data_IF_578401677326
#
_entry.id   IF_578401677326
#
_cell.length_a   1.000
_cell.length_b   1.000
_cell.length_c   1.000
_cell.angle_alpha   90.00
_cell.angle_beta   90.00
_cell.angle_gamma   90.00
#
_symmetry.space_group_name_H-M   'P 1'
#
loop_
_entity.id
_entity.type
_entity.pdbx_description
1 polymer ?
#
# COMPACT_ATOMS: atom_id res chain seq x y z
N UNK A 1 -25.09 17.75 -17.37
CA UNK A 1 -24.92 17.97 -15.62
C UNK A 1 -23.66 18.07 -14.97
N UNK A 2 -23.75 18.88 -14.04
CA UNK A 2 -22.70 19.48 -13.29
C UNK A 2 -22.30 18.00 -12.64
N UNK A 3 -21.06 17.55 -12.39
CA UNK A 3 -20.95 16.23 -11.81
C UNK A 3 -20.33 17.10 -10.31
N UNK A 4 -20.97 15.80 -9.31
CA UNK A 4 -21.04 16.52 -8.11
C UNK A 4 -19.22 17.03 -7.69
N UNK A 5 -18.55 17.65 -7.40
CA UNK A 5 -17.20 17.34 -7.09
C UNK A 5 -17.20 16.92 -5.94
N UNK A 6 -16.29 16.12 -5.39
CA UNK A 6 -15.97 15.18 -4.77
C UNK A 6 -15.17 15.68 -3.39
N UNK A 7 -15.37 15.59 -2.21
CA UNK A 7 -14.26 15.54 -1.12
C UNK A 7 -14.01 14.61 -0.47
N UNK A 8 -12.56 14.45 -1.04
CA UNK A 8 -11.74 12.70 -0.17
C UNK A 8 -10.75 13.24 1.14
N UNK A 9 -10.56 12.59 2.18
CA UNK A 9 -10.35 13.21 2.94
C UNK A 9 -8.93 11.14 2.88
N UNK A 10 -7.82 11.67 2.88
CA UNK A 10 -6.92 11.39 2.57
C UNK A 10 -6.18 11.43 3.98
N UNK A 11 -5.63 10.04 4.64
CA UNK A 11 -4.99 9.37 5.90
C UNK A 11 -3.52 8.89 5.69
N UNK A 12 -2.64 9.22 6.13
CA UNK A 12 -1.39 8.32 5.96
C UNK A 12 -0.66 10.02 4.62
N UNK A 13 -1.41 10.90 4.62
CA UNK A 13 -0.97 11.60 3.48
C UNK A 13 0.59 11.99 3.24
N UNK A 14 1.38 12.01 4.30
CA UNK A 14 2.95 12.16 4.04
C UNK A 14 3.86 10.61 3.51
N UNK A 15 2.89 9.50 3.45
CA UNK A 15 3.84 8.61 3.40
C UNK A 15 4.00 8.01 2.04
N UNK A 16 4.54 7.07 1.72
CA UNK A 16 5.07 6.59 0.37
C UNK A 16 3.57 7.09 -0.80
N UNK A 17 2.70 5.95 -0.30
CA UNK A 17 1.25 6.02 -1.25
C UNK A 17 0.56 7.47 -1.26
N UNK A 18 0.41 8.09 -0.14
CA UNK A 18 -0.50 9.78 0.13
C UNK A 18 0.71 10.52 -0.48
N UNK A 19 2.28 10.45 -1.00
CA UNK A 19 2.90 11.37 -1.29
C UNK A 19 2.61 11.10 -3.27
N UNK A 20 2.37 9.59 -3.75
CA UNK A 20 2.12 9.74 -4.76
C UNK A 20 0.77 9.76 -5.15
N UNK A 21 -0.16 10.29 -4.23
CA UNK A 21 -1.62 10.57 -4.42
C UNK A 21 -1.40 12.00 -4.89
N UNK A 22 -0.64 12.63 -4.10
CA UNK A 22 -1.25 13.99 -4.04
C UNK A 22 0.03 14.13 -5.57
N UNK A 23 0.61 13.73 -5.97
CA UNK A 23 1.29 13.77 -7.21
C UNK A 23 0.08 13.52 -8.42
N UNK A 24 -0.58 12.51 -7.70
CA UNK A 24 -1.96 11.74 -9.31
C UNK A 24 -2.70 13.02 -9.26
N UNK A 25 -3.37 13.27 -7.85
CA UNK A 25 -4.64 14.53 -8.29
C UNK A 25 -4.64 15.64 -8.88
N UNK A 26 -3.11 15.91 -8.92
CA UNK A 26 -2.80 17.49 -9.66
C UNK A 26 -4.03 18.45 -10.71
N UNK A 27 -4.87 17.06 -11.52
CA UNK A 27 -5.53 17.29 -12.43
C UNK A 27 -6.86 16.93 -12.46
N UNK A 28 -7.18 16.15 -10.95
CA UNK A 28 -8.52 15.80 -10.58
C UNK A 28 -9.48 16.71 -10.25
N UNK A 29 -11.25 16.85 -10.77
CA UNK A 29 -11.72 18.10 -10.35
C UNK A 29 -12.19 17.62 -8.72
N UNK A 30 -12.01 16.95 -8.44
CA UNK A 30 -12.27 16.70 -6.87
C UNK A 30 -11.62 17.26 -6.10
N UNK A 31 -11.81 17.34 -4.87
CA UNK A 31 -11.03 17.97 -3.84
C UNK A 31 -10.09 17.16 -3.08
N UNK A 32 -9.23 17.43 -2.93
CA UNK A 32 -8.54 16.21 -1.61
C UNK A 32 -8.04 16.80 -0.41
N UNK A 33 -8.22 16.67 0.64
CA UNK A 33 -7.92 16.90 2.23
C UNK A 33 -6.82 15.65 2.15
N UNK A 34 -5.26 16.24 2.60
CA UNK A 34 -4.12 14.92 2.87
C UNK A 34 -4.08 15.12 4.96
N UNK A 35 -4.29 13.94 5.02
CA UNK A 35 -4.28 14.36 6.27
C UNK A 35 -2.83 13.68 7.13
N UNK A 36 -1.76 13.78 7.97
CA UNK A 36 -1.30 12.91 8.69
C UNK A 36 -0.83 13.49 10.47
N UNK A 37 -0.14 12.41 10.79
CA UNK A 37 0.32 13.12 12.53
C UNK A 37 1.84 13.81 12.21
N UNK A 38 2.34 13.65 10.90
CA UNK A 38 3.30 14.24 10.68
C UNK A 38 3.52 15.43 9.70
N UNK A 39 4.36 16.49 9.63
CA UNK A 39 4.12 17.46 8.59
C UNK A 39 5.30 17.53 7.97
N UNK A 40 5.13 17.38 6.26
CA UNK A 40 6.23 17.60 5.50
C UNK A 40 6.71 18.95 5.03
N UNK A 41 8.12 19.50 5.22
CA UNK A 41 8.16 21.00 4.02
C UNK A 41 7.46 20.76 3.16
N UNK A 42 6.93 21.91 2.74
CA UNK A 42 6.33 22.27 1.02
C UNK A 42 5.08 21.20 0.96
N UNK A 43 5.03 20.46 2.48
CA UNK A 43 3.52 19.64 1.43
C UNK A 43 2.01 20.33 2.39
N UNK A 44 1.08 20.73 2.04
CA UNK A 44 0.29 21.18 2.76
C UNK A 44 -0.60 19.43 3.59
N UNK A 45 -0.83 19.73 4.70
CA UNK A 45 -0.92 18.46 5.61
C UNK A 45 -1.97 19.10 6.76
N UNK A 46 -3.31 18.39 6.77
CA UNK A 46 -3.98 18.61 8.32
C UNK A 46 -3.48 18.12 8.73
N UNK A 47 -3.36 18.24 10.28
CA UNK A 47 -2.74 17.65 11.03
C UNK A 47 -4.05 16.44 11.86
N UNK A 48 -3.53 15.29 11.67
CA UNK A 48 -4.92 14.53 12.14
C UNK A 48 -4.04 13.20 12.59
N UNK A 49 -4.62 12.56 13.91
CA UNK A 49 -3.87 11.23 14.39
C UNK A 49 -5.75 10.60 13.78
N UNK A 50 -5.25 9.06 13.17
CA UNK A 50 -6.63 8.29 13.14
C UNK A 50 -7.22 7.67 14.62
N UNK A 51 -6.66 7.63 15.48
CA UNK A 51 -6.43 6.69 16.90
C UNK A 51 -7.79 7.75 17.31
N UNK A 52 -7.36 8.87 17.27
CA UNK A 52 -9.01 10.00 17.63
C UNK A 52 -9.75 10.11 16.88
N UNK A 53 -11.30 9.30 17.13
CA UNK A 53 -12.07 9.46 16.44
C UNK A 53 -12.81 10.38 16.32
N UNK A 54 -12.85 11.09 17.79
CA UNK A 54 -13.79 12.35 17.74
C UNK A 54 -12.89 13.48 16.37
N UNK A 55 -12.07 13.68 17.07
CA UNK A 55 -11.33 14.87 15.50
C UNK A 55 -11.66 14.18 14.29
N UNK A 56 -11.77 12.95 13.69
CA UNK A 56 -11.68 12.29 12.58
C UNK A 56 -13.09 12.70 12.58
N UNK A 57 -14.18 12.53 13.29
CA UNK A 57 -15.67 12.94 13.06
C UNK A 57 -15.44 14.34 13.09
N UNK A 58 -14.65 15.30 13.49
CA UNK A 58 -15.19 16.54 13.47
C UNK A 58 -14.42 17.58 12.02
N UNK A 59 -13.32 16.56 11.31
CA UNK A 59 -13.12 17.06 10.48
C UNK A 59 -13.90 16.35 9.30
N UNK A 60 -14.23 15.33 9.24
CA UNK A 60 -15.05 14.46 7.98
C UNK A 60 -16.39 15.60 7.95
N UNK A 61 -16.60 16.41 8.94
CA UNK A 61 -18.07 16.54 8.60
C UNK A 61 -18.04 18.35 8.59
N UNK A 62 -16.90 18.80 8.95
CA UNK A 62 -16.66 20.08 8.70
C UNK A 62 -15.80 19.67 7.03
N UNK A 63 -15.26 19.05 6.73
CA UNK A 63 -15.21 19.32 5.31
C UNK A 63 -15.87 18.20 3.90
N UNK A 64 -17.41 17.98 4.92
CA UNK A 64 -18.21 17.18 4.05
C UNK A 64 -17.66 16.26 3.00
N UNK A 65 -16.85 15.19 3.82
CA UNK A 65 -15.90 14.24 3.43
C UNK A 65 -17.03 13.12 2.71
N UNK A 66 -16.90 12.89 1.49
CA UNK A 66 -17.83 11.86 0.16
C UNK A 66 -16.92 10.51 0.33
N UNK A 67 -15.59 10.31 0.66
CA UNK A 67 -14.38 9.55 0.38
C UNK A 67 -13.47 9.31 1.59
N UNK A 68 -12.76 8.31 2.00
CA UNK A 68 -11.95 8.23 2.80
C UNK A 68 -11.01 7.65 2.21
N UNK A 69 -9.62 7.65 1.79
CA UNK A 69 -9.23 6.77 1.62
C UNK A 69 -7.90 6.52 2.64
N UNK A 70 -7.54 5.45 3.40
CA UNK A 70 -6.88 5.33 4.24
C UNK A 70 -5.80 4.88 3.73
N UNK A 71 -4.37 5.54 3.85
CA UNK A 71 -3.24 5.42 3.30
C UNK A 71 -2.42 5.26 4.71
N UNK A 72 -2.80 5.51 6.12
CA UNK A 72 -2.28 5.19 7.50
C UNK A 72 -1.84 4.33 7.97
N UNK A 73 -1.12 3.77 8.30
CA UNK A 73 -1.22 2.34 9.46
C UNK A 73 0.24 1.79 9.70
N UNK A 74 0.47 0.71 10.53
CA UNK A 74 1.88 0.24 10.99
C UNK A 74 2.12 -0.70 9.95
N UNK A 75 3.67 0.08 9.58
CA UNK A 75 3.92 -0.85 8.38
C UNK A 75 5.87 -1.35 8.17
N UNK A 76 5.89 -1.20 9.31
CA UNK A 76 7.24 -1.93 9.95
C UNK A 76 6.68 -3.38 10.36
N UNK A 77 7.07 -4.33 9.42
CA UNK A 77 6.58 -5.91 9.30
C UNK A 77 7.53 -6.19 11.10
N UNK A 78 9.00 -5.96 10.94
CA UNK A 78 9.64 -6.80 12.09
C UNK A 78 9.33 -6.03 13.32
N UNK A 79 9.29 -4.84 13.66
CA UNK A 79 8.75 -4.54 14.57
C UNK A 79 7.41 -4.47 15.27
N UNK A 80 6.68 -5.01 14.32
CA UNK A 80 5.67 -5.40 14.98
C UNK A 80 5.29 -6.39 15.40
N UNK A 81 6.20 -7.39 15.62
CA UNK A 81 6.24 -8.13 16.24
C UNK A 81 6.75 -7.68 17.86
N UNK A 82 7.31 -6.99 18.11
CA UNK A 82 7.54 -6.46 19.58
C UNK A 82 6.57 -5.26 19.91
N UNK A 83 5.62 -4.36 18.96
CA UNK A 83 4.98 -3.51 19.22
C UNK A 83 3.61 -3.64 18.72
N UNK A 84 3.42 -5.23 19.61
CA UNK A 84 1.76 -5.72 19.20
C UNK A 84 0.40 -4.92 19.20
N UNK A 85 0.62 -4.07 20.41
CA UNK A 85 -0.56 -3.18 20.55
C UNK A 85 -0.97 -2.32 19.69
N UNK A 86 0.37 -1.11 19.58
CA UNK A 86 0.66 -0.57 18.51
C UNK A 86 0.41 -0.87 16.86
N UNK A 87 0.53 -1.68 16.59
CA UNK A 87 0.19 -2.42 15.20
C UNK A 87 -1.39 -2.64 15.27
N UNK A 88 -1.68 -3.17 16.68
CA UNK A 88 -3.51 -3.41 16.33
C UNK A 88 -4.32 -2.05 16.09
N UNK A 89 -3.73 -1.15 17.30
CA UNK A 89 -4.31 0.21 17.34
C UNK A 89 -4.12 0.90 15.95
N UNK A 90 -3.26 1.27 15.30
CA UNK A 90 -2.88 1.59 14.20
C UNK A 90 -3.39 0.64 12.63
N UNK A 91 -3.81 -0.42 12.75
CA UNK A 91 -4.16 -1.35 11.42
C UNK A 91 -5.52 -1.91 11.68
N UNK A 92 -6.00 -2.00 13.24
CA UNK A 92 -7.16 -2.63 13.26
C UNK A 92 -8.55 -0.76 14.03
N UNK A 93 -7.75 -1.12 15.19
CA UNK A 93 -8.74 -0.18 16.01
C UNK A 93 -9.01 1.08 15.53
N UNK A 94 -8.08 1.94 14.80
CA UNK A 94 -8.55 3.19 14.04
C UNK A 94 -9.18 2.91 12.47
N UNK A 95 -9.19 1.89 12.06
CA UNK A 95 -9.80 1.68 10.88
C UNK A 95 -11.05 1.32 10.97
N UNK A 96 -11.18 0.71 12.64
CA UNK A 96 -13.05 0.47 13.07
C UNK A 96 -13.15 1.77 13.51
N UNK A 97 -12.27 3.04 13.39
CA UNK A 97 -13.12 4.58 14.07
C UNK A 97 -13.35 5.13 12.04
N UNK A 98 -12.48 5.34 11.28
CA UNK A 98 -12.70 5.65 10.28
C UNK A 98 -13.89 4.56 9.37
N UNK A 99 -13.85 3.10 9.42
CA UNK A 99 -15.03 2.69 9.14
C UNK A 99 -16.79 2.97 9.48
N UNK A 100 -16.37 2.92 10.83
CA UNK A 100 -17.60 4.02 11.55
C UNK A 100 -18.15 5.37 11.38
N UNK A 101 -17.51 6.57 10.73
CA UNK A 101 -16.72 7.63 10.49
C UNK A 101 -17.67 7.79 8.86
N UNK A 102 -17.16 6.58 8.29
CA UNK A 102 -17.54 6.52 7.10
C UNK A 102 -19.02 6.57 6.85
N UNK A 103 -19.40 5.01 7.75
CA UNK A 103 -21.06 4.88 7.78
C UNK A 103 -21.73 5.75 8.40
N UNK A 104 -21.72 6.26 9.22
CA UNK A 104 -22.42 7.94 10.29
C UNK A 104 -22.87 8.80 8.79
N UNK A 105 -21.70 8.75 7.68
CA UNK A 105 -21.77 9.81 6.68
C UNK A 105 -22.31 9.14 5.24
N UNK A 106 -22.39 7.96 5.21
CA UNK A 106 -22.66 7.14 4.28
C UNK A 106 -21.71 7.38 2.91
N UNK A 107 -20.50 7.93 3.59
CA UNK A 107 -19.04 7.45 2.86
C UNK A 107 -19.02 6.43 2.36
N UNK A 108 -17.83 6.11 1.26
CA UNK A 108 -17.11 5.06 1.04
C UNK A 108 -15.37 5.50 1.54
N UNK A 109 -15.22 4.18 2.02
CA UNK A 109 -13.97 3.99 2.67
C UNK A 109 -13.01 2.79 1.45
N UNK A 110 -12.03 3.73 0.80
CA UNK A 110 -10.62 3.23 0.38
C UNK A 110 -9.82 2.62 1.42
N UNK A 111 -9.55 1.65 2.15
CA UNK A 111 -8.59 0.64 2.51
C UNK A 111 -7.49 0.10 1.61
N UNK A 112 -6.20 0.63 2.23
CA UNK A 112 -5.24 -0.17 1.82
C UNK A 112 -4.65 -1.50 3.06
N UNK A 113 -5.07 -2.57 2.29
CA UNK A 113 -4.33 -3.45 2.75
C UNK A 113 -2.58 -4.36 2.77
N UNK A 114 -2.64 -5.65 2.32
CA UNK A 114 -1.27 -6.89 2.11
C UNK A 114 -1.45 -7.88 1.76
N UNK A 115 -0.87 -8.40 1.14
CA UNK A 115 -0.39 -10.02 0.55
C UNK A 115 0.21 -10.79 1.70
N UNK A 116 0.14 -10.10 3.04
CA UNK A 116 0.52 -10.49 4.44
C UNK A 116 -0.40 -11.28 5.24
N UNK A 117 -1.68 -11.19 4.76
CA UNK A 117 -2.83 -11.57 5.46
C UNK A 117 -3.19 -12.97 4.76
N UNK A 118 -2.14 -13.94 3.94
CA UNK A 118 -2.20 -15.17 3.39
C UNK A 118 -0.63 -16.13 3.93
N UNK A 119 -0.94 -17.09 4.31
CA UNK A 119 0.26 -18.21 4.42
C UNK A 119 1.22 -18.15 3.73
N UNK A 120 1.18 -18.15 2.73
CA UNK A 120 2.47 -18.48 1.66
C UNK A 120 2.81 -19.64 1.23
N UNK A 121 1.61 -20.71 1.52
CA UNK A 121 1.72 -21.95 0.89
C UNK A 121 1.02 -22.21 -0.47
N UNK A 122 0.57 -20.73 -1.16
CA UNK A 122 0.23 -21.29 -2.37
C UNK A 122 1.29 -21.64 -3.40
N UNK A 123 0.78 -22.08 -4.84
CA UNK A 123 1.25 -22.72 -5.63
C UNK A 123 1.24 -21.67 -7.22
N UNK A 124 0.13 -21.19 -6.89
CA UNK A 124 -0.50 -19.57 -8.08
C UNK A 124 -1.04 -18.67 -7.67
N UNK A 125 -1.64 -18.04 -8.42
CA UNK A 125 -1.84 -16.36 -8.16
C UNK A 125 -2.93 -16.81 -7.59
N UNK A 126 -2.73 -16.30 -5.88
CA UNK A 126 -3.90 -15.89 -5.10
C UNK A 126 -4.84 -14.97 -5.22
N UNK A 127 -6.44 -15.56 -5.15
CA UNK A 127 -7.63 -14.81 -5.72
C UNK A 127 -8.02 -14.16 -4.24
N UNK A 128 -8.95 -13.04 -4.33
CA UNK A 128 -9.58 -12.21 -3.15
C UNK A 128 -10.57 -13.46 -2.35
N UNK A 129 -10.63 -14.47 -2.44
CA UNK A 129 -11.80 -15.16 -2.08
C UNK A 129 -10.91 -16.59 -1.49
N UNK A 130 -9.07 -16.50 -1.19
CA UNK A 130 -8.71 -17.59 -1.15
C UNK A 130 -9.02 -17.04 0.63
N UNK A 131 -8.62 -18.54 1.58
CA UNK A 131 -8.81 -18.06 2.51
C UNK A 131 -7.68 -17.38 3.45
N UNK A 132 -7.59 -16.05 4.15
CA UNK A 132 -6.57 -15.92 4.64
C UNK A 132 -6.03 -16.56 6.11
N UNK A 133 -4.16 -16.91 5.69
CA UNK A 133 -4.06 -17.36 6.90
C UNK A 133 -2.47 -16.65 7.77
N UNK A 134 -2.78 -15.34 8.02
CA UNK A 134 -1.65 -14.63 8.07
C UNK A 134 -0.77 -15.34 9.43
N UNK A 135 0.77 -15.59 8.60
CA UNK A 135 1.94 -15.63 9.68
C UNK A 135 3.00 -14.98 10.82
N UNK A 136 2.46 -13.30 10.79
CA UNK A 136 3.01 -12.10 11.25
C UNK A 136 1.88 -11.46 12.01
N UNK A 137 2.36 -10.71 13.25
CA UNK A 137 1.49 -9.64 13.49
C UNK A 137 1.05 -8.91 12.96
N UNK A 138 1.99 -8.10 11.69
CA UNK A 138 1.65 -7.39 10.59
C UNK A 138 0.14 -7.71 10.03
N UNK A 139 0.46 -8.72 9.32
CA UNK A 139 -0.44 -9.96 8.71
C UNK A 139 -1.65 -9.69 9.52
N UNK A 140 -1.91 -10.35 10.75
CA UNK A 140 -2.93 -9.86 11.42
C UNK A 140 -3.69 -9.30 11.70
N UNK A 141 -2.99 -8.05 12.06
CA UNK A 141 -3.88 -6.92 12.56
C UNK A 141 -3.89 -6.10 11.12
N UNK A 142 -3.41 -6.42 9.92
CA UNK A 142 -3.92 -5.69 8.98
C UNK A 142 -5.26 -6.44 8.59
N UNK A 143 -5.43 -7.63 8.97
CA UNK A 143 -6.58 -8.06 8.22
C UNK A 143 -7.49 -8.16 9.21
N UNK A 144 -7.53 -8.26 10.11
CA UNK A 144 -8.39 -6.92 11.55
C UNK A 144 -8.90 -6.07 10.87
N UNK A 145 -7.98 -5.35 10.34
CA UNK A 145 -8.43 -3.56 9.74
C UNK A 145 -9.33 -3.94 8.31
N UNK A 146 -8.96 -5.52 7.79
CA UNK A 146 -9.96 -5.50 6.54
C UNK A 146 -11.39 -5.55 6.78
N UNK A 147 -11.65 -6.78 8.31
CA UNK A 147 -12.67 -7.04 8.88
C UNK A 147 -13.44 -5.69 9.30
N UNK A 148 -12.52 -5.02 9.95
CA UNK A 148 -13.02 -3.51 10.48
C UNK A 148 -13.84 -2.50 8.89
N UNK A 149 -13.47 -2.62 7.99
CA UNK A 149 -13.34 -1.71 6.91
C UNK A 149 -14.65 -2.28 6.29
N UNK A 150 -14.87 -3.50 6.38
CA UNK A 150 -16.18 -3.79 5.85
C UNK A 150 -17.66 -3.58 6.76
N UNK A 151 -17.53 -2.80 7.93
CA UNK A 151 -18.32 -2.40 8.29
C UNK A 151 -19.22 -0.98 7.83
N UNK A 152 -18.60 -0.09 6.41
CA UNK A 152 -19.20 0.44 6.05
C UNK A 152 -19.02 0.08 4.19
N UNK A 153 -19.66 1.13 3.48
CA UNK A 153 -19.25 1.04 2.01
C UNK A 153 -17.78 1.04 1.99
N UNK A 154 -17.09 -0.09 1.08
CA UNK A 154 -15.78 -0.13 1.42
C UNK A 154 -14.74 -0.96 -0.09
N UNK A 155 -13.76 -0.48 -0.27
CA UNK A 155 -12.61 -1.01 -0.78
C UNK A 155 -11.55 -1.51 -0.18
N UNK A 156 -11.64 -2.72 -0.48
CA UNK A 156 -10.01 -3.02 0.77
C UNK A 156 -9.05 -3.12 -0.67
N UNK A 157 -7.93 -2.43 -0.67
CA UNK A 157 -7.07 -3.26 -1.87
C UNK A 157 -6.00 -3.57 -1.22
N UNK A 158 -5.80 -4.41 -1.44
CA UNK A 158 -4.54 -5.65 -0.97
C UNK A 158 -3.52 -5.62 -1.66
N UNK A 159 -2.30 -4.86 -1.49
CA UNK A 159 -1.04 -4.64 -2.11
C UNK A 159 0.16 -5.60 -1.78
N UNK A 160 1.26 -5.13 -2.41
CA UNK A 160 2.11 -6.06 -1.85
C UNK A 160 3.87 -5.06 -2.24
N UNK A 161 5.00 -5.41 -1.65
CA UNK A 161 6.18 -5.15 -2.02
C UNK A 161 6.51 -3.49 -2.64
N UNK A 162 5.42 -2.57 -1.52
CA UNK A 162 5.23 -0.99 -2.36
C UNK A 162 6.58 -0.74 -2.05
N UNK A 163 7.04 0.27 -3.41
CA UNK A 163 8.20 0.63 -3.67
C UNK A 163 7.79 2.43 -3.98
N UNK A 164 8.52 3.32 -4.07
CA UNK A 164 8.50 4.89 -4.69
C UNK A 164 9.52 5.44 -4.26
N UNK A 165 9.65 6.81 -5.18
CA UNK A 165 10.27 7.74 -5.04
C UNK A 165 10.59 8.43 -3.32
N UNK A 166 9.47 8.22 -2.73
CA UNK A 166 9.24 8.50 -1.52
C UNK A 166 8.90 7.56 -0.09
N UNK A 167 9.76 8.26 0.78
CA UNK A 167 10.03 7.49 2.11
C UNK A 167 10.87 6.46 1.83
N UNK A 168 11.21 5.41 3.21
CA UNK A 168 12.00 4.41 3.22
C UNK A 168 11.36 3.28 2.16
N UNK A 169 11.89 2.48 1.57
CA UNK A 169 11.60 1.46 0.86
C UNK A 169 13.07 0.41 0.07
N UNK A 170 12.44 -0.73 -0.41
CA UNK A 170 13.41 -1.77 -0.45
C UNK A 170 14.35 -1.00 -1.81
N UNK A 171 13.40 -0.12 -2.44
CA UNK A 171 14.27 -0.19 -4.06
C UNK A 171 15.46 1.04 -3.64
N UNK A 172 15.05 2.08 -2.44
CA UNK A 172 16.04 2.94 -2.12
C UNK A 172 17.08 2.43 -1.09
N UNK A 173 16.88 1.15 -0.28
CA UNK A 173 18.07 0.52 0.30
C UNK A 173 18.61 -0.27 -0.59
N UNK A 174 17.59 -0.83 -1.28
CA UNK A 174 19.22 -1.55 -2.39
C UNK A 174 19.97 -0.59 -3.70
N UNK A 175 19.45 0.74 -3.98
CA UNK A 175 20.12 1.42 -4.44
C UNK A 175 21.47 1.92 -3.84
N UNK A 176 21.49 2.55 -2.62
CA UNK A 176 22.53 2.92 -1.56
C UNK A 176 23.40 1.37 -0.94
N UNK A 177 23.03 0.29 -0.90
CA UNK A 177 23.40 -1.09 -0.81
C UNK A 177 24.61 -0.95 -2.12
N UNK A 178 23.82 -1.29 -3.17
CA UNK A 178 24.41 -1.43 -4.56
C UNK A 178 25.48 -0.41 -5.04
N UNK A 179 25.31 0.50 -4.42
CA UNK A 179 26.11 2.13 -4.72
C UNK A 179 27.69 2.20 -4.10
N UNK A 180 27.46 1.12 -2.91
CA UNK A 180 28.04 1.43 -1.58
C UNK A 180 29.48 0.30 -1.09
N UNK A 181 28.47 -1.08 -1.87
CA UNK A 181 29.54 -2.42 -1.30
C UNK A 181 29.83 -2.68 -2.58
N UNK A 182 30.62 -3.55 -2.87
CA UNK A 182 31.19 -4.91 -3.52
C UNK A 182 30.19 -5.98 -3.56
N UNK A 183 29.88 -6.66 -2.90
CA UNK A 183 28.70 -7.49 -2.60
C UNK A 183 27.69 -7.27 -1.71
N UNK A 184 26.16 -7.42 -2.04
CA UNK A 184 25.41 -8.14 -0.76
C UNK A 184 24.65 -9.11 -1.30
N UNK A 185 24.01 -10.13 0.33
CA UNK A 185 23.02 -11.21 -0.11
C UNK A 185 21.87 -10.84 0.02
N UNK A 186 20.87 -11.53 -0.93
CA UNK A 186 19.75 -10.85 -1.35
C UNK A 186 18.33 -12.65 -1.11
N UNK A 187 17.72 -12.49 -0.24
CA UNK A 187 16.68 -13.53 -0.19
C UNK A 187 16.32 -14.26 -1.63
N UNK A 188 16.18 -15.26 -2.30
CA UNK A 188 15.42 -15.90 -3.18
C UNK A 188 14.93 -16.69 -3.35
N UNK A 189 14.06 -17.53 -2.17
CA UNK A 189 12.79 -18.16 -2.03
C UNK A 189 11.82 -17.22 -1.27
N UNK A 190 11.39 -16.65 -1.75
CA UNK A 190 10.33 -15.93 -1.46
C UNK A 190 10.07 -15.28 -2.87
N UNK A 191 8.91 -15.59 -3.34
CA UNK A 191 7.89 -15.14 -4.68
C UNK A 191 6.76 -14.41 -4.41
N UNK A 192 7.20 -13.17 -4.49
CA UNK A 192 5.63 -11.79 -4.74
C UNK A 192 5.67 -11.57 -5.64
N UNK A 193 5.22 -9.99 -5.97
CA UNK A 193 5.40 -8.85 -6.74
C UNK A 193 5.58 -7.51 -6.36
N UNK A 194 6.24 -6.90 -7.44
CA UNK A 194 7.00 -5.45 -6.50
C UNK A 194 5.56 -4.46 -7.06
N UNK A 195 4.72 -3.53 -6.52
CA UNK A 195 3.90 -2.40 -6.66
C UNK A 195 4.83 -0.98 -6.46
N UNK A 196 4.95 -0.45 -8.06
CA UNK A 196 5.00 0.94 -7.74
C UNK A 196 3.84 1.59 -7.22
N UNK A 197 4.32 2.69 -5.84
CA UNK A 197 2.62 3.33 -5.21
C UNK A 197 2.28 4.72 -6.24
N UNK A 198 3.07 4.89 -7.29
CA UNK A 198 2.12 5.69 -8.21
C UNK A 198 1.74 5.09 -9.11
N UNK A 199 1.65 3.71 -9.56
CA UNK A 199 0.40 3.16 -10.18
C UNK A 199 -1.03 2.39 -9.30
N UNK A 200 -0.60 2.28 -8.08
CA UNK A 200 -1.80 2.08 -6.62
C UNK A 200 -2.44 3.24 -6.93
N UNK A 201 -1.61 4.53 -6.60
CA UNK A 201 -2.63 6.01 -6.71
C UNK A 201 -3.42 6.17 -7.99
N UNK A 202 -2.79 5.98 -9.35
CA UNK A 202 -3.64 6.04 -10.06
C UNK A 202 -4.27 5.51 -10.26
N UNK A 203 -4.55 4.01 -9.87
CA UNK A 203 -5.96 3.26 -9.61
C UNK A 203 -6.68 3.90 -8.73
N UNK A 204 -6.59 3.84 -7.57
CA UNK A 204 -7.26 5.40 -6.60
C UNK A 204 -8.56 6.35 -7.25
N UNK A 205 -7.57 7.27 -7.90
CA UNK A 205 -7.92 8.53 -8.65
C UNK A 205 -8.62 7.79 -9.57
N UNK A 206 -8.74 6.83 -10.62
CA UNK A 206 -9.40 6.27 -11.38
C UNK A 206 -10.21 5.98 -10.70
N UNK A 207 -10.67 5.10 -9.85
CA UNK A 207 -11.69 4.78 -9.06
C UNK A 207 -12.86 5.88 -9.08
N UNK A 208 -11.96 7.02 -8.16
CA UNK A 208 -13.01 7.83 -7.38
C UNK A 208 -13.11 8.91 -8.82
N UNK A 209 -13.02 9.02 -9.63
CA UNK A 209 -13.10 10.29 -10.32
C UNK A 209 -13.86 9.51 -11.84
N UNK A 210 -14.04 8.07 -12.17
CA UNK A 210 -14.81 7.75 -13.12
C UNK A 210 -16.23 7.36 -12.31
N UNK A 211 -16.38 7.50 -11.22
CA UNK A 211 -17.30 7.39 -10.06
C UNK A 211 -17.41 5.85 -9.48
N UNK A 212 -16.50 5.07 -10.08
CA UNK A 212 -16.78 3.90 -9.61
C UNK A 212 -15.95 3.20 -7.86
N UNK A 213 -16.61 4.29 -7.02
CA UNK A 213 -16.20 4.24 -5.91
C UNK A 213 -17.30 3.22 -4.91
N UNK A 214 -18.60 3.01 -5.96
CA UNK A 214 -19.83 2.51 -5.51
C UNK A 214 -19.49 0.90 -5.23
N UNK A 215 -18.34 0.88 -6.16
CA UNK A 215 -18.62 -0.75 -6.27
C UNK A 215 -17.49 -1.43 -5.51
N UNK A 216 -18.00 -2.04 -4.47
CA UNK A 216 -17.27 -2.18 -2.79
C UNK A 216 -17.12 -3.52 -2.76
N UNK A 217 -15.78 -3.88 -2.43
CA UNK A 217 -15.41 -5.14 -1.74
C UNK A 217 -13.83 -5.57 -1.83
N UNK A 218 -13.12 -6.72 -1.84
CA UNK A 218 -11.55 -6.94 -1.60
C UNK A 218 -11.06 -6.67 -3.40
N UNK A 219 -10.36 -6.17 -3.54
CA UNK A 219 -9.36 -6.23 -4.65
C UNK A 219 -7.90 -6.29 -4.52
N UNK A 220 -6.78 -7.41 -5.16
CA UNK A 220 -5.79 -7.15 -5.48
C UNK A 220 -5.59 -6.52 -6.26
N UNK A 221 -4.08 -5.69 -5.78
CA UNK A 221 -3.22 -4.73 -6.57
C UNK A 221 -2.20 -4.98 -7.01
N UNK A 222 -1.32 -5.30 -7.39
CA UNK A 222 0.32 -5.22 -7.59
C UNK A 222 0.63 -4.66 -9.18
N UNK A 223 1.54 -4.76 -9.53
CA UNK A 223 2.09 -4.19 -10.94
C UNK A 223 2.11 -5.62 -11.63
N UNK A 224 2.03 -5.91 -13.22
CA UNK A 224 2.48 -7.28 -13.65
C UNK A 224 3.80 -8.01 -13.32
N UNK A 225 3.68 -9.46 -13.47
CA UNK A 225 5.29 -10.08 -13.69
C UNK A 225 5.30 -10.69 -12.41
N UNK A 226 6.30 -11.30 -11.84
CA UNK A 226 6.66 -12.04 -10.73
C UNK A 226 8.11 -11.63 -10.80
N UNK A 227 8.70 -11.79 -9.30
CA UNK A 227 9.77 -11.59 -8.91
C UNK A 227 10.06 -12.25 -7.47
N UNK A 228 11.22 -12.74 -7.40
CA UNK A 228 11.91 -12.89 -5.68
C UNK A 228 12.64 -11.51 -5.42
N UNK A 229 12.90 -11.41 -4.26
CA UNK A 229 13.57 -10.58 -3.93
C UNK A 229 15.19 -10.06 -4.28
N UNK A 230 15.63 -11.51 -4.63
CA UNK A 230 16.89 -11.27 -5.36
C UNK A 230 16.54 -10.27 -6.72
N UNK A 231 15.62 -11.48 -7.45
CA UNK A 231 15.57 -10.42 -8.92
C UNK A 231 15.07 -9.01 -8.79
N UNK A 232 14.26 -8.43 -7.73
CA UNK A 232 14.16 -7.27 -7.60
C UNK A 232 15.25 -6.63 -7.24
N UNK A 233 15.89 -6.81 -6.61
CA UNK A 233 17.74 -6.35 -5.87
C UNK A 233 18.38 -6.38 -7.03
N UNK A 234 18.57 -7.25 -7.81
CA UNK A 234 19.39 -7.42 -9.06
C UNK A 234 19.37 -6.24 -10.27
N UNK A 235 17.49 -6.27 -10.32
CA UNK A 235 16.89 -5.71 -11.18
C UNK A 235 17.43 -3.79 -11.38
N UNK A 236 17.07 -3.52 -9.93
CA UNK A 236 17.60 -2.09 -8.85
C UNK A 236 19.27 -1.51 -9.32
N UNK A 237 20.13 -3.20 -8.97
CA UNK A 237 21.81 -2.69 -9.33
C UNK A 237 21.96 -2.92 -11.14
N UNK A 238 20.74 -3.23 -11.68
CA UNK A 238 21.07 -3.44 -13.23
C UNK A 238 20.99 -2.26 -13.64
N UNK A 239 19.53 -1.24 -13.41
CA UNK A 239 19.12 -0.77 -13.99
C UNK A 239 19.47 0.90 -13.17
N UNK A 240 20.33 0.80 -11.99
CA UNK A 240 21.40 2.11 -11.79
C UNK A 240 22.71 2.31 -12.29
N UNK A 241 22.95 1.10 -13.28
CA UNK A 241 24.23 0.94 -13.50
C UNK A 241 25.16 0.88 -12.56
N UNK A 242 24.62 0.25 -11.64
CA UNK A 242 25.88 -0.17 -10.18
C UNK A 242 26.23 -1.95 -10.48
N UNK A 243 27.51 -1.71 -10.01
CA UNK A 243 28.22 -3.04 -10.16
C UNK A 243 28.11 -4.36 -8.96
N UNK A 244 27.60 -4.30 -8.23
CA UNK A 244 27.31 -4.83 -7.20
C UNK A 244 27.33 -6.26 -7.11
N UNK A 245 28.24 -7.22 -6.96
CA UNK A 245 27.26 -8.43 -6.61
C UNK A 245 26.73 -8.95 -6.21
N UNK A 246 25.41 -9.03 -6.57
CA UNK A 246 23.93 -9.92 -5.50
C UNK A 246 23.68 -10.77 -5.40
N UNK A 247 24.64 -11.78 -4.22
CA UNK A 247 24.22 -12.87 -4.28
C UNK A 247 22.84 -13.36 -4.20
N UNK A 248 22.10 -14.91 -4.19
CA UNK A 248 21.12 -15.07 -3.67
C UNK A 248 21.40 -15.72 -2.29
N UNK A 249 20.56 -15.73 -1.04
CA UNK A 249 20.15 -16.21 -0.03
C UNK A 249 18.96 -17.49 0.30
N UNK A 250 19.21 -18.21 1.18
CA UNK A 250 17.69 -18.50 1.77
C UNK A 250 16.86 -17.72 2.59
N UNK A 251 16.00 -17.71 2.90
CA UNK A 251 15.40 -17.21 4.34
C UNK A 251 15.85 -17.43 5.42
N UNK A 252 16.10 -19.13 5.75
CA UNK A 252 16.60 -19.16 7.17
C UNK A 252 17.90 -18.96 7.07
N UNK A 253 18.86 -18.30 6.26
CA UNK A 253 19.95 -17.44 6.42
C UNK A 253 20.34 -15.86 6.79
N UNK A 254 18.65 -15.22 6.67
CA UNK A 254 18.44 -14.14 6.78
C UNK A 254 17.82 -13.97 8.10
N UNK A 255 18.29 -13.58 9.14
CA UNK A 255 17.17 -13.07 10.42
C UNK A 255 17.19 -12.08 10.08
N UNK A 256 15.52 -12.85 10.48
CA UNK A 256 14.10 -12.18 10.56
C UNK A 256 13.17 -12.42 11.85
N UNK A 257 12.41 -11.78 12.36
CA UNK A 257 12.03 -12.06 13.71
C UNK A 257 10.59 -12.04 13.05
N UNK A 258 9.96 -11.49 12.31
CA UNK A 258 8.53 -11.55 11.63
C UNK A 258 9.08 -12.67 10.03
N UNK A 259 7.72 -13.60 10.74
CA UNK A 259 7.61 -14.80 9.65
C UNK A 259 7.01 -14.34 8.09
N UNK A 260 7.65 -14.38 6.92
CA UNK A 260 7.24 -14.29 5.49
C UNK A 260 6.28 -15.25 4.98
N UNK A 261 5.45 -15.36 4.22
CA UNK A 261 4.87 -16.03 2.65
C UNK A 261 5.93 -16.22 1.83
N UNK A 262 6.25 -17.34 1.68
CA UNK A 262 7.23 -17.70 0.78
C UNK A 262 6.90 -17.44 -0.86
N UNK A 263 5.01 -17.77 -0.90
CA UNK A 263 4.56 -17.28 -1.98
C UNK A 263 3.55 -16.27 -1.84
N UNK A 264 3.44 -15.10 -2.52
CA UNK A 264 2.29 -13.95 -2.48
C UNK A 264 2.29 -13.35 -4.21
N UNK A 265 2.07 -13.94 -4.79
CA UNK A 265 1.44 -13.29 -6.31
C UNK A 265 0.41 -13.36 -5.88
N UNK A 266 -0.14 -12.03 -6.11
CA UNK A 266 -1.64 -11.34 -6.07
C UNK A 266 -2.44 -12.30 -7.48
N UNK A 267 -3.51 -12.48 -7.53
CA UNK A 267 -4.36 -12.49 -8.62
C UNK A 267 -5.03 -10.95 -8.93
N UNK A 268 -4.91 -10.48 -10.41
CA UNK A 268 -5.18 -8.92 -10.11
C UNK A 268 -6.48 -9.21 -11.67
N UNK A 269 -7.13 -10.36 -11.72
CA UNK A 269 -8.24 -10.62 -12.78
C UNK A 269 -9.32 -9.69 -12.26
N UNK A 270 -9.90 -9.35 -11.12
CA UNK A 270 -11.00 -8.72 -10.68
C UNK A 270 -10.63 -7.36 -10.97
N UNK A 271 -9.87 -6.59 -10.13
CA UNK A 271 -9.41 -5.34 -10.15
C UNK A 271 -9.77 -4.87 -11.61
N UNK A 272 -8.63 -5.54 -12.92
CA UNK A 272 -8.89 -4.94 -13.93
C UNK A 272 -10.38 -5.35 -14.67
N UNK A 273 -10.62 -6.14 -14.49
CA UNK A 273 -12.32 -6.52 -15.14
C UNK A 273 -13.07 -5.72 -14.35
N UNK A 274 -13.24 -5.13 -13.21
CA UNK A 274 -13.99 -4.31 -12.53
C UNK A 274 -13.73 -3.40 -12.45
N UNK A 275 -12.57 -2.29 -12.86
CA UNK A 275 -12.33 -0.73 -13.25
C UNK A 275 -12.12 -0.68 -14.55
N UNK A 276 -11.59 -1.73 -15.30
CA UNK A 276 -11.36 -1.48 -16.94
C UNK A 276 -9.97 -0.73 -16.91
N UNK A 277 -8.94 -1.38 -16.21
CA UNK A 277 -7.74 -0.88 -16.27
C UNK A 277 -6.97 -1.80 -16.73
N UNK A 278 -5.52 -1.34 -17.22
CA UNK A 278 -4.72 -2.20 -17.65
C UNK A 278 -3.38 -2.07 -16.29
N UNK A 279 -2.36 -2.75 -16.06
CA UNK A 279 -1.61 -2.84 -15.31
C UNK A 279 -0.27 -3.11 -15.86
N UNK A 280 0.80 -2.41 -15.71
CA UNK A 280 2.52 -2.30 -16.57
C UNK A 280 2.61 -3.20 -15.64
N UNK A 281 3.95 -3.59 -16.77
CA UNK A 281 5.11 -4.64 -15.39
C UNK A 281 5.93 -3.91 -14.51
N UNK A 282 6.36 -4.88 -13.70
CA UNK A 282 7.20 -4.35 -12.23
C UNK A 282 8.09 -3.87 -12.95
N UNK A 283 8.68 -4.04 -13.89
CA UNK A 283 10.35 -3.75 -14.19
C UNK A 283 10.19 -2.80 -15.18
N UNK A 284 8.72 -2.35 -15.65
CA UNK A 284 8.84 -1.10 -16.23
C UNK A 284 8.28 0.06 -15.29
N UNK A 285 7.30 -0.08 -14.51
CA UNK A 285 7.35 0.14 -13.57
C UNK A 285 8.36 0.89 -12.19
N UNK A 286 9.68 0.02 -12.19
CA UNK A 286 11.29 0.32 -11.34
C UNK A 286 11.76 1.08 -12.18
N UNK A 287 12.07 1.33 -13.70
CA UNK A 287 12.55 2.00 -14.46
C UNK A 287 12.05 3.21 -14.40
N UNK A 288 10.96 3.86 -14.34
CA UNK A 288 10.01 4.78 -14.11
C UNK A 288 10.06 5.56 -12.25
N UNK A 289 9.82 4.62 -11.37
CA UNK A 289 10.68 5.03 -10.55
C UNK A 289 12.42 5.57 -10.61
N UNK A 290 12.89 4.88 -11.18
CA UNK A 290 14.64 5.05 -11.13
C UNK A 290 14.70 6.47 -11.58
N UNK A 291 13.96 6.65 -12.61
CA UNK A 291 14.41 8.03 -13.03
C UNK A 291 14.12 8.76 -12.06
N UNK A 292 13.46 9.15 -10.96
CA UNK A 292 13.18 10.19 -9.93
C UNK A 292 14.45 10.13 -8.97
N UNK A 293 14.93 8.91 -8.72
CA UNK A 293 15.92 8.82 -7.70
C UNK A 293 17.09 9.08 -8.26
N UNK A 294 17.72 8.48 -9.59
CA UNK A 294 18.64 9.32 -10.29
C UNK A 294 19.05 10.03 -11.38
#
# INVERSE_FOLDING_TARGET
MDVKKLNVLVTGGCGQLGCCLRDAVKDSANRYIFTDVVELPGLETVRLDITDRESLRAIAEKESVDIFVNCAGYTNVEKAEDDVDLARLLNATAVEGLAAVAAERGATLIHISTDFVFGGDATSPIKEDAAPAPLSVYGATKLEGEKAAQACKSIVLRTAWLFSEYGKNFVKTMLSLTADKPQIKVVADQTGTPTYARDLAKLIVHIIDSGQYGKTGIYHFTNEGVATWHEFASAVNELAGHHCDVQPCRTDEYPAKARRPHYSVLDKSLVKKTFGISIPDWRDALKDCLKKLI
#
